data_IF_464960372501
#
_entry.id   IF_464960372501
#
_cell.length_a   1.000
_cell.length_b   1.000
_cell.length_c   1.000
_cell.angle_alpha   90.00
_cell.angle_beta   90.00
_cell.angle_gamma   90.00
#
_symmetry.space_group_name_H-M   'P 1'
#
loop_
_entity.id
_entity.type
_entity.pdbx_description
1 polymer ?
#
# COMPACT_ATOMS: atom_id res chain seq x y z
N UNK A 1 4.72 40.63 17.25
CA UNK A 1 4.34 39.44 16.28
C UNK A 1 5.56 38.92 15.62
N UNK A 2 6.51 38.04 15.42
CA UNK A 2 7.61 37.83 14.84
C UNK A 2 8.22 37.40 13.74
N UNK A 3 8.44 38.83 13.22
CA UNK A 3 9.26 38.57 11.56
C UNK A 3 9.40 37.15 10.59
N UNK A 4 9.38 36.15 11.39
CA UNK A 4 9.61 34.37 11.01
C UNK A 4 7.96 34.05 10.77
N UNK A 5 6.96 34.36 11.35
CA UNK A 5 5.46 33.69 11.30
C UNK A 5 4.70 34.77 10.38
N UNK A 6 5.42 35.54 10.03
CA UNK A 6 4.53 36.78 8.90
C UNK A 6 4.99 35.96 7.60
N UNK A 7 6.28 35.71 7.55
CA UNK A 7 6.92 35.35 6.17
C UNK A 7 5.92 33.51 5.74
N UNK A 8 6.23 32.79 6.85
CA UNK A 8 5.19 31.37 6.95
C UNK A 8 3.62 32.01 6.43
N UNK A 9 3.10 32.32 7.40
CA UNK A 9 1.52 33.03 7.02
C UNK A 9 1.40 33.23 5.64
N UNK A 10 2.49 34.43 4.65
CA UNK A 10 2.60 34.98 3.72
C UNK A 10 2.99 33.50 2.89
N UNK A 11 3.43 32.75 2.60
CA UNK A 11 4.01 31.36 1.67
C UNK A 11 2.54 30.94 1.63
N UNK A 12 1.75 30.24 3.41
CA UNK A 12 0.23 29.72 3.36
C UNK A 12 -0.48 30.25 2.30
N UNK A 13 -0.69 31.77 2.56
CA UNK A 13 -1.70 32.44 1.64
C UNK A 13 -1.14 32.21 0.45
N UNK A 14 0.06 32.27 -0.13
CA UNK A 14 0.32 32.48 -1.34
C UNK A 14 0.18 31.07 -2.20
N UNK A 15 0.34 30.29 -1.53
CA UNK A 15 -0.28 28.64 -1.69
C UNK A 15 -1.78 28.40 -1.43
N UNK A 16 -2.43 28.80 -0.84
CA UNK A 16 -4.17 28.99 -1.21
C UNK A 16 -4.67 29.46 -3.20
N UNK A 17 -3.87 29.68 -3.71
CA UNK A 17 -4.31 29.82 -5.25
C UNK A 17 -3.90 28.92 -6.22
N UNK A 18 -3.07 27.80 -5.85
CA UNK A 18 -2.66 26.72 -6.29
C UNK A 18 -3.83 25.63 -5.80
N UNK A 19 -4.92 25.63 -6.73
CA UNK A 19 -6.18 25.17 -6.45
C UNK A 19 -5.53 23.25 -7.18
N UNK A 20 -4.59 22.86 -6.34
CA UNK A 20 -4.38 21.34 -6.77
C UNK A 20 -5.58 20.14 -6.71
N UNK A 21 -6.15 20.37 -8.12
CA UNK A 21 -7.01 19.33 -8.08
C UNK A 21 -6.06 18.14 -7.50
N UNK A 22 -7.00 17.89 -6.48
CA UNK A 22 -6.83 16.52 -5.72
C UNK A 22 -7.08 15.43 -6.04
N UNK A 23 -7.13 14.83 -7.16
CA UNK A 23 -7.05 14.04 -7.89
C UNK A 23 -5.95 14.08 -9.34
N UNK A 24 -5.56 15.24 -8.89
CA UNK A 24 -4.47 15.17 -10.29
C UNK A 24 -3.05 14.31 -10.86
N UNK A 25 -3.03 14.06 -9.90
CA UNK A 25 -2.34 12.44 -9.71
C UNK A 25 -2.74 11.34 -8.57
N UNK A 26 -2.72 10.48 -8.84
CA UNK A 26 -3.28 9.13 -7.75
C UNK A 26 -2.57 8.22 -7.73
N UNK A 27 -1.85 8.20 -6.77
CA UNK A 27 -1.38 7.26 -6.20
C UNK A 27 -1.74 5.88 -5.33
N UNK A 28 -2.28 4.73 -6.29
CA UNK A 28 -2.71 3.33 -5.44
C UNK A 28 -2.11 2.56 -5.26
N UNK A 29 -1.90 1.87 -3.68
CA UNK A 29 -1.22 1.16 -3.53
C UNK A 29 -1.83 -0.29 -3.10
N UNK A 30 -1.36 -1.26 -3.65
CA UNK A 30 -1.36 -2.66 -3.33
C UNK A 30 -0.70 -3.12 -1.88
N UNK A 31 -1.71 -2.76 -0.88
CA UNK A 31 -0.71 -2.69 0.38
C UNK A 31 -0.33 -3.82 1.11
N UNK A 32 -1.19 -5.23 1.18
CA UNK A 32 -1.12 -6.63 1.42
C UNK A 32 0.68 -6.88 0.04
N UNK A 33 0.32 -6.86 -0.93
CA UNK A 33 1.35 -7.33 -1.94
C UNK A 33 2.54 -6.38 -1.24
N UNK A 34 2.37 -4.95 -0.77
CA UNK A 34 4.33 -4.17 -0.66
C UNK A 34 4.41 -4.52 0.86
N UNK A 35 3.61 -5.02 1.69
CA UNK A 35 3.73 -5.40 2.71
C UNK A 35 4.43 -6.66 2.71
N UNK A 36 3.35 -7.74 2.28
CA UNK A 36 4.24 -8.89 2.69
C UNK A 36 5.56 -9.25 1.81
N UNK A 37 6.07 -8.46 0.62
CA UNK A 37 7.26 -8.67 0.17
C UNK A 37 8.20 -8.07 1.12
N UNK A 38 8.19 -7.03 1.96
CA UNK A 38 8.56 -6.01 2.76
C UNK A 38 8.89 -7.26 3.82
N UNK A 39 8.15 -7.58 4.36
CA UNK A 39 8.16 -8.39 5.50
C UNK A 39 9.29 -9.61 5.02
N UNK A 40 9.07 -10.37 4.06
CA UNK A 40 10.13 -11.06 3.51
C UNK A 40 11.58 -10.91 3.35
N UNK A 41 11.56 -9.25 2.92
CA UNK A 41 12.93 -8.47 2.15
C UNK A 41 13.64 -8.16 3.29
N UNK A 42 12.79 -7.74 4.53
CA UNK A 42 13.51 -7.05 5.18
C UNK A 42 13.69 -7.30 6.86
N UNK A 43 14.66 -8.14 7.18
CA UNK A 43 15.04 -8.79 8.58
C UNK A 43 15.08 -7.83 9.79
N UNK A 44 14.50 -7.17 9.94
CA UNK A 44 14.40 -5.54 11.05
C UNK A 44 13.97 -6.37 12.16
N UNK A 45 15.12 -6.34 13.22
CA UNK A 45 14.40 -6.71 14.82
C UNK A 45 14.34 -5.51 15.59
N UNK A 46 13.22 -5.19 16.38
CA UNK A 46 13.78 -4.44 17.34
C UNK A 46 13.78 -4.43 18.39
N UNK A 47 14.31 -3.62 19.74
CA UNK A 47 14.99 -3.88 20.69
C UNK A 47 14.43 -5.00 21.25
N UNK A 48 13.20 -5.53 21.76
CA UNK A 48 12.50 -6.27 22.31
C UNK A 48 12.70 -7.30 21.39
N UNK A 49 13.16 -7.88 20.41
CA UNK A 49 14.00 -9.17 20.09
C UNK A 49 12.35 -9.62 18.95
N UNK A 50 11.53 -8.53 18.65
CA UNK A 50 10.21 -8.68 17.72
C UNK A 50 10.75 -8.32 16.18
N UNK A 51 10.77 -9.08 15.14
CA UNK A 51 10.63 -9.10 13.53
C UNK A 51 9.88 -7.88 13.37
N UNK A 52 9.81 -6.90 12.30
CA UNK A 52 9.13 -5.48 12.07
C UNK A 52 9.18 -4.93 10.98
N UNK A 53 10.07 -6.19 10.23
CA UNK A 53 10.70 -5.86 8.83
C UNK A 53 9.40 -5.40 7.41
N UNK A 54 8.23 -5.93 7.87
CA UNK A 54 7.24 -6.07 7.45
C UNK A 54 6.38 -4.18 7.28
N UNK A 55 6.19 -3.78 8.58
CA UNK A 55 6.07 -2.43 9.00
C UNK A 55 6.72 -1.49 8.65
N UNK A 56 8.38 -1.70 8.68
CA UNK A 56 9.09 -0.61 8.51
C UNK A 56 9.57 -0.41 6.78
N UNK A 57 9.63 -1.64 5.96
CA UNK A 57 9.75 -1.61 4.89
C UNK A 57 8.61 -1.01 4.40
N UNK A 58 6.85 -1.51 4.81
CA UNK A 58 6.21 -1.13 3.58
C UNK A 58 6.11 1.06 3.73
N UNK A 59 6.33 0.74 5.23
CA UNK A 59 6.21 2.76 5.48
C UNK A 59 7.62 2.99 4.53
N UNK A 60 8.74 2.84 4.59
CA UNK A 60 9.34 3.14 3.90
C UNK A 60 9.32 2.80 2.41
N UNK A 61 8.99 2.21 1.90
CA UNK A 61 8.46 1.94 0.29
C UNK A 61 7.64 2.58 0.33
N UNK A 62 6.50 2.98 0.79
CA UNK A 62 5.49 3.65 0.03
C UNK A 62 5.90 5.44 0.11
N UNK A 63 6.76 5.74 1.87
CA UNK A 63 6.93 7.02 1.86
C UNK A 63 7.70 7.39 0.47
N UNK A 64 9.04 6.36 0.26
CA UNK A 64 9.90 7.00 -0.47
C UNK A 64 9.32 6.94 -1.98
N UNK A 65 8.32 6.83 -2.47
CA UNK A 65 7.23 6.63 -3.78
C UNK A 65 6.60 7.66 -3.38
N UNK A 66 6.34 8.27 -2.29
CA UNK A 66 5.16 9.29 -2.26
C UNK A 66 6.12 10.40 -2.56
N UNK A 67 7.64 10.89 -2.17
CA UNK A 67 8.39 11.84 -2.22
C UNK A 67 9.26 11.73 -3.74
N UNK A 68 8.80 10.37 -4.09
CA UNK A 68 9.28 10.58 -5.70
C UNK A 68 8.37 10.77 -7.16
N UNK A 69 7.56 10.78 -6.26
CA UNK A 69 6.01 10.66 -7.34
C UNK A 69 5.87 12.43 -7.25
N UNK A 70 5.15 12.85 -5.87
CA UNK A 70 4.24 13.80 -5.56
C UNK A 70 3.07 13.40 -5.76
N UNK A 71 2.40 12.63 -5.44
CA UNK A 71 0.75 12.50 -5.98
C UNK A 71 0.27 13.35 -4.97
N UNK A 72 -1.27 13.90 -5.45
CA UNK A 72 -1.98 14.75 -4.73
C UNK A 72 -2.87 13.96 -4.03
N UNK A 73 -3.13 12.91 -4.05
CA UNK A 73 -3.53 11.57 -3.41
C UNK A 73 -2.83 10.41 -3.14
N UNK A 74 -3.16 9.89 -2.00
CA UNK A 74 -2.70 8.68 -2.09
C UNK A 74 -4.11 7.78 -1.02
N UNK A 75 -4.06 6.37 -1.80
CA UNK A 75 -5.07 5.77 -1.54
C UNK A 75 -4.59 4.12 -1.50
N UNK A 76 -4.29 3.88 -0.65
CA UNK A 76 -4.18 2.46 0.15
C UNK A 76 -5.11 1.30 0.37
N UNK A 77 -4.77 0.17 -0.39
CA UNK A 77 -6.17 -0.63 -0.85
C UNK A 77 -5.57 -1.73 -0.30
N UNK A 78 -6.14 -2.37 0.55
CA UNK A 78 -6.08 -3.94 1.35
C UNK A 78 -7.29 -4.62 0.52
N UNK A 79 -7.42 -6.07 0.77
CA UNK A 79 -7.97 -6.77 0.37
C UNK A 79 -9.15 -6.82 1.45
N UNK A 80 -10.57 -6.98 1.26
CA UNK A 80 -11.31 -7.06 1.85
C UNK A 80 -11.61 -8.73 2.45
N UNK A 81 -11.92 -8.79 3.55
CA UNK A 81 -12.64 -10.28 4.79
C UNK A 81 -13.05 -11.01 3.49
N UNK A 82 -12.36 -12.20 3.42
CA UNK A 82 -12.78 -13.00 2.41
C UNK A 82 -12.91 -12.72 0.35
N UNK A 83 -11.80 -11.53 0.58
CA UNK A 83 -11.65 -11.19 -1.04
C UNK A 83 -11.86 -11.60 -2.02
N UNK A 84 -10.87 -13.09 -2.00
CA UNK A 84 -11.44 -14.11 -3.39
C UNK A 84 -12.60 -15.24 -2.90
N UNK A 85 -13.93 -14.48 -2.58
CA UNK A 85 -14.55 -15.58 -2.02
C UNK A 85 -15.88 -15.39 -3.59
N UNK A 86 -15.60 -14.79 -3.87
CA UNK A 86 -16.93 -14.04 -4.99
C UNK A 86 -16.12 -14.94 -6.66
N UNK A 87 -14.88 -14.38 -6.07
CA UNK A 87 -14.04 -15.50 -7.39
C UNK A 87 -14.21 -17.16 -7.37
N UNK A 88 -13.85 -17.54 -5.98
CA UNK A 88 -13.93 -18.82 -5.81
C UNK A 88 -15.39 -19.50 -6.10
N UNK A 89 -16.55 -18.90 -5.82
CA UNK A 89 -17.62 -18.94 -6.02
C UNK A 89 -17.91 -19.25 -7.49
N UNK A 90 -17.63 -18.30 -8.26
CA UNK A 90 -17.59 -18.24 -9.85
C UNK A 90 -16.72 -19.84 -10.36
N UNK A 91 -15.37 -19.72 -9.79
CA UNK A 91 -14.40 -20.82 -10.32
C UNK A 91 -13.73 -21.25 -9.27
N UNK A 92 -14.13 -22.56 -8.80
CA UNK A 92 -13.68 -22.82 -7.49
C UNK A 92 -12.31 -22.96 -7.31
N UNK A 93 -11.68 -24.17 -8.47
CA UNK A 93 -10.06 -23.83 -8.59
C UNK A 93 -9.62 -22.36 -8.51
N UNK A 94 -10.10 -21.29 -8.05
CA UNK A 94 -9.05 -19.80 -8.27
C UNK A 94 -8.58 -19.99 -7.28
N UNK A 95 -7.05 -19.67 -7.46
CA UNK A 95 -6.31 -19.90 -6.31
C UNK A 95 -6.42 -21.31 -5.39
N UNK A 96 -6.56 -22.10 -5.89
CA UNK A 96 -6.95 -23.44 -5.21
C UNK A 96 -5.80 -23.98 -4.23
N UNK A 97 -4.42 -23.96 -5.45
CA UNK A 97 -3.19 -24.42 -5.26
C UNK A 97 -2.54 -23.37 -4.37
N UNK A 98 -2.39 -22.41 -4.02
CA UNK A 98 -2.20 -21.33 -3.53
C UNK A 98 -2.17 -22.13 -1.72
N UNK A 99 -1.11 -23.01 -1.72
CA UNK A 99 -0.95 -23.59 -0.31
C UNK A 99 0.65 -22.76 0.23
N UNK A 100 0.57 -21.65 1.15
CA UNK A 100 1.46 -21.01 1.87
C UNK A 100 1.96 -22.00 2.83
N UNK A 101 3.19 -22.90 2.22
CA UNK A 101 3.67 -24.10 3.14
C UNK A 101 5.06 -23.65 3.49
N UNK A 102 6.01 -22.20 3.32
CA UNK A 102 7.03 -21.80 3.28
C UNK A 102 6.96 -20.96 4.82
N UNK A 103 7.50 -21.16 5.35
CA UNK A 103 8.19 -19.92 6.72
C UNK A 103 9.11 -18.53 5.38
N UNK A 104 8.85 -17.49 5.30
CA UNK A 104 9.44 -16.11 4.51
C UNK A 104 10.73 -16.51 5.10
N UNK A 105 10.62 -16.02 6.44
CA UNK A 105 11.66 -15.53 7.35
C UNK A 105 11.86 -16.24 8.51
N UNK A 106 12.98 -17.54 8.01
CA UNK A 106 12.87 -18.95 9.17
C UNK A 106 14.04 -18.72 9.75
N UNK A 107 14.89 -17.35 9.65
CA UNK A 107 15.99 -17.20 10.90
C UNK A 107 15.36 -16.19 11.90
N UNK A 108 14.12 -16.04 11.69
CA UNK A 108 13.35 -15.12 12.90
C UNK A 108 12.15 -15.98 13.37
N UNK A 109 11.40 -17.14 12.89
CA UNK A 109 10.47 -18.35 13.12
C UNK A 109 10.63 -18.88 13.12
N UNK A 110 10.68 -19.82 14.05
CA UNK A 110 10.54 -21.73 14.47
C UNK A 110 8.89 -22.26 13.78
N UNK A 111 7.97 -21.46 13.85
CA UNK A 111 6.94 -22.07 13.10
C UNK A 111 6.35 -21.11 12.52
N UNK A 112 4.95 -21.68 11.09
CA UNK A 112 4.40 -21.01 10.21
C UNK A 112 3.32 -20.21 10.97
N UNK A 113 2.58 -20.45 12.05
CA UNK A 113 2.19 -19.73 13.61
C UNK A 113 2.71 -18.58 13.50
N UNK A 114 3.85 -18.90 14.34
CA UNK A 114 4.72 -17.67 14.91
C UNK A 114 4.50 -16.66 13.65
N UNK A 115 4.96 -16.65 12.44
CA UNK A 115 5.37 -15.81 11.18
C UNK A 115 3.98 -15.35 11.19
N UNK A 116 2.48 -16.15 11.14
CA UNK A 116 1.77 -15.72 10.88
C UNK A 116 0.86 -14.38 11.43
N UNK A 117 1.27 -15.04 13.20
CA UNK A 117 0.89 -14.06 13.65
C UNK A 117 1.70 -12.71 14.25
N UNK A 118 3.09 -12.91 13.96
CA UNK A 118 4.11 -11.67 13.77
C UNK A 118 3.47 -11.01 12.36
N UNK A 119 3.00 -11.36 10.88
CA UNK A 119 2.44 -10.86 10.11
C UNK A 119 1.27 -10.10 10.22
N UNK A 120 -0.02 -10.81 11.08
CA UNK A 120 -1.43 -10.00 11.79
C UNK A 120 -0.85 -8.74 12.72
N UNK A 121 -0.05 -9.16 13.60
CA UNK A 121 -0.03 -8.23 14.66
C UNK A 121 1.27 -6.82 13.50
N UNK A 122 1.71 -6.86 12.82
CA UNK A 122 2.08 -5.29 11.95
C UNK A 122 1.59 -4.98 11.10
N UNK A 123 0.41 -5.91 10.52
CA UNK A 123 -0.88 -5.40 9.40
C UNK A 123 -1.74 -4.65 10.36
N UNK A 124 -2.06 -5.17 11.63
CA UNK A 124 -2.81 -4.87 12.77
C UNK A 124 -2.23 -3.12 13.19
N UNK A 125 -1.04 -2.80 13.03
CA UNK A 125 -0.05 -1.90 14.20
C UNK A 125 -0.12 -0.70 12.86
N UNK A 126 0.23 -1.11 11.24
CA UNK A 126 0.54 -0.65 10.32
C UNK A 126 -0.55 -0.31 10.09
N UNK A 127 -2.15 -0.34 9.91
CA UNK A 127 -3.37 -0.01 10.08
C UNK A 127 -3.45 1.52 11.07
N UNK A 128 -3.15 1.43 12.33
CA UNK A 128 -3.19 1.93 13.07
C UNK A 128 -2.26 3.30 13.02
N UNK A 129 -1.35 2.86 12.39
CA UNK A 129 -0.32 4.38 12.03
C UNK A 129 -0.45 4.86 10.88
N UNK A 130 -1.30 4.21 9.59
CA UNK A 130 -2.43 4.86 8.47
C UNK A 130 -3.22 5.23 8.66
N UNK A 131 -3.87 5.38 10.30
CA UNK A 131 -5.20 6.16 10.53
C UNK A 131 -4.62 7.52 10.60
N UNK A 132 -3.74 7.82 11.28
CA UNK A 132 -3.54 8.95 11.78
C UNK A 132 -2.46 9.73 10.32
N UNK A 133 -2.72 9.63 9.18
CA UNK A 133 -1.85 9.67 7.92
C UNK A 133 -2.82 10.52 7.07
N UNK A 134 -2.86 11.78 6.16
CA UNK A 134 -3.64 12.07 5.25
C UNK A 134 -3.23 10.96 3.79
N UNK A 135 -3.98 9.92 4.09
CA UNK A 135 -4.27 8.65 3.03
C UNK A 135 -5.54 8.19 3.28
N UNK A 136 -5.89 8.04 1.84
CA UNK A 136 -7.51 7.36 2.22
C UNK A 136 -6.61 5.55 2.59
N UNK A 137 -7.81 4.76 3.06
CA UNK A 137 -7.57 3.58 3.53
C UNK A 137 -9.06 2.90 2.64
N UNK A 138 -8.89 1.91 2.10
CA UNK A 138 -9.65 1.56 1.37
C UNK A 138 -9.43 -0.44 1.37
N UNK A 139 -10.83 -0.95 2.05
CA UNK A 139 -10.78 -2.23 2.40
C UNK A 139 -12.27 -2.93 1.56
N UNK A 140 -12.87 -3.45 0.93
CA UNK A 140 -14.48 -3.64 0.37
C UNK A 140 -14.42 -5.84 0.85
N UNK A 141 -15.30 -6.16 1.54
CA UNK A 141 -15.17 -7.25 2.29
C UNK A 141 -15.60 -8.04 0.48
N UNK A 142 -15.17 -9.34 0.58
CA UNK A 142 -15.21 -9.93 -0.86
C UNK A 142 -14.76 -9.58 -2.14
N UNK A 143 -13.96 -8.66 -1.85
CA UNK A 143 -13.23 -8.29 -3.17
C UNK A 143 -11.86 -8.21 -2.64
N UNK A 144 -10.71 -8.96 -3.68
CA UNK A 144 -9.99 -8.93 -4.28
C UNK A 144 -9.31 -6.98 -4.16
N UNK A 145 -7.72 -6.77 -3.57
CA UNK A 145 -7.30 -5.12 -3.57
C UNK A 145 -7.00 -5.23 -5.13
N UNK A 146 -6.88 -6.15 -6.15
CA UNK A 146 -6.88 -6.18 -7.60
C UNK A 146 -7.99 -5.67 -8.63
N UNK A 147 -9.08 -5.87 -7.96
CA UNK A 147 -9.95 -5.65 -8.58
C UNK A 147 -10.42 -4.06 -7.83
N UNK A 148 -10.32 -3.88 -6.82
CA UNK A 148 -10.77 -2.19 -6.45
C UNK A 148 -9.53 -1.92 -7.66
N UNK A 149 -8.38 -1.67 -7.10
CA UNK A 149 -7.70 -0.87 -7.70
C UNK A 149 -7.84 -0.98 -9.82
N UNK A 150 -8.02 -1.73 -9.76
CA UNK A 150 -8.44 -1.88 -11.76
C UNK A 150 -9.92 -1.17 -11.41
N UNK A 151 -10.42 -1.17 -10.67
CA UNK A 151 -12.16 -0.07 -10.97
C UNK A 151 -11.72 1.42 -10.52
N UNK A 152 -10.98 1.68 -9.59
CA UNK A 152 -10.01 2.94 -9.54
C UNK A 152 -9.48 3.26 -10.42
N UNK A 153 -8.53 2.67 -10.92
CA UNK A 153 -7.87 3.07 -11.83
C UNK A 153 -8.49 3.84 -13.12
N UNK A 154 -9.80 3.27 -13.29
CA UNK A 154 -10.38 3.80 -14.73
C UNK A 154 -11.68 4.89 -14.10
N UNK A 155 -11.63 5.05 -12.77
CA UNK A 155 -12.48 6.26 -12.25
C UNK A 155 -11.51 7.60 -12.18
N UNK A 156 -10.43 7.44 -11.77
CA UNK A 156 -10.15 8.51 -12.00
C UNK A 156 -9.50 9.40 -13.41
N UNK A 157 -10.03 10.59 -13.51
CA UNK A 157 -9.90 11.60 -14.66
C UNK A 157 -8.16 11.48 -15.39
N UNK A 158 -7.68 11.95 -14.28
CA UNK A 158 -6.37 12.19 -14.35
C UNK A 158 -5.42 11.39 -14.14
N UNK A 159 -3.93 11.38 -13.92
CA UNK A 159 -2.87 10.69 -13.94
C UNK A 159 -2.79 9.35 -12.57
N UNK A 160 -2.54 8.26 -13.07
CA UNK A 160 -2.97 7.47 -11.59
C UNK A 160 -1.51 6.71 -12.24
N UNK A 161 -0.78 6.46 -10.77
CA UNK A 161 0.01 5.47 -10.66
C UNK A 161 -0.59 4.52 -9.61
N UNK A 162 -0.01 2.99 -9.82
CA UNK A 162 -0.37 2.15 -9.09
C UNK A 162 1.01 1.68 -8.77
N UNK A 163 1.15 1.55 -7.12
CA UNK A 163 2.30 0.81 -6.79
C UNK A 163 1.97 -0.76 -6.08
N UNK A 164 2.62 -1.57 -7.17
CA UNK A 164 2.88 -2.94 -6.52
C UNK A 164 3.51 -3.98 -8.04
N UNK A 165 3.98 -4.52 -7.24
CA UNK A 165 4.95 -6.15 -8.27
C UNK A 165 3.96 -6.94 -9.10
N UNK A 166 2.97 -6.57 -8.50
CA UNK A 166 2.10 -7.61 -9.66
C UNK A 166 1.84 -7.41 -10.73
N UNK A 167 2.38 -8.70 -11.89
CA UNK A 167 2.34 -8.42 -13.47
C UNK A 167 0.89 -7.98 -13.83
N UNK A 168 -0.18 -8.73 -13.37
CA UNK A 168 -1.46 -8.68 -13.75
C UNK A 168 -1.83 -6.66 -13.66
N UNK A 169 -1.44 -5.97 -13.49
CA UNK A 169 -1.55 -5.00 -13.23
C UNK A 169 -1.05 -4.01 -14.71
N UNK A 170 -0.07 -4.70 -15.35
CA UNK A 170 0.38 -4.67 -16.69
C UNK A 170 -0.48 -4.14 -17.79
N UNK A 171 -1.60 -5.11 -17.39
CA UNK A 171 -2.82 -4.80 -18.45
C UNK A 171 -3.42 -3.35 -17.99
N UNK A 172 -3.67 -3.05 -16.80
CA UNK A 172 -4.09 -1.59 -17.03
C UNK A 172 -3.18 -0.23 -17.25
N UNK A 173 -2.30 -0.41 -17.73
CA UNK A 173 -1.13 0.26 -18.19
C UNK A 173 -1.47 1.69 -19.95
N UNK A 174 -1.49 2.69 -19.17
CA UNK A 174 -2.26 3.75 -20.54
C UNK A 174 -1.79 4.90 -20.42
N UNK A 175 -1.96 6.03 -21.64
CA UNK A 175 -1.53 7.61 -21.41
C UNK A 175 -1.34 7.85 -20.00
N UNK A 176 -2.58 7.67 -19.11
CA UNK A 176 -3.03 7.84 -17.90
C UNK A 176 -2.77 7.28 -16.36
N UNK A 177 -2.60 5.85 -16.93
CA UNK A 177 -1.84 4.43 -16.04
C UNK A 177 -0.86 4.19 -15.80
N UNK A 178 0.06 4.56 -14.97
CA UNK A 178 1.26 3.63 -15.03
C UNK A 178 1.36 2.94 -13.63
N UNK A 179 2.35 1.89 -14.02
CA UNK A 179 2.53 1.07 -12.86
C UNK A 179 4.12 0.86 -12.47
N UNK A 180 4.28 1.31 -11.10
CA UNK A 180 5.90 1.25 -10.29
C UNK A 180 5.72 0.37 -9.50
N UNK A 181 7.04 -0.58 -10.12
CA UNK A 181 7.58 -1.52 -8.76
C UNK A 181 8.49 -1.11 -8.92
N UNK A 182 8.88 -1.26 -7.11
CA UNK A 182 9.59 -0.91 -6.32
C UNK A 182 11.32 -2.14 -6.54
N UNK A 183 11.06 -3.04 -7.01
CA UNK A 183 12.19 -3.84 -7.87
C UNK A 183 12.26 -3.96 -9.26
N UNK A 184 14.07 -3.66 -9.11
CA UNK A 184 14.58 -3.77 -10.54
C UNK A 184 14.49 -5.22 -11.05
#
# INVERSE_FOLDING_TARGET
MNKDYRKIFETIESQKDIVLHRNSHVLLVDSLNTFLRSFAAIHHINPAGNHIGGLVGYLKSVGSVIKHLEPTRVVLVFDGQGGSTNKRYLYPEYKANRHITKITNWDAFDTQEEESEAITAQIMRLVDYLKCLPVDLVSIDKIEADDVIGYLAKQFPEKVTILSTDQDYLQLVSDKVSVFSPVK
#
